data_IF_544689940065
#
_entry.id   IF_544689940065
#
_cell.length_a   1.000
_cell.length_b   1.000
_cell.length_c   1.000
_cell.angle_alpha   90.00
_cell.angle_beta   90.00
_cell.angle_gamma   90.00
#
_symmetry.space_group_name_H-M   'P 1'
#
loop_
_entity.id
_entity.type
_entity.pdbx_description
1 polymer ?
#
# COMPACT_ATOMS: atom_id res chain seq x y z
N UNK A 1 15.61 0.27 6.82
CA UNK A 1 14.48 1.08 6.97
C UNK A 1 13.09 -0.02 6.83
N UNK A 2 12.45 -0.20 7.46
CA UNK A 2 11.32 -0.85 7.80
C UNK A 2 9.90 -0.27 7.23
N UNK A 3 9.44 -0.55 6.19
CA UNK A 3 8.09 0.22 5.84
C UNK A 3 7.30 -0.50 5.60
N UNK A 4 5.90 -0.69 6.62
CA UNK A 4 4.74 -1.09 6.32
C UNK A 4 3.79 -0.70 5.32
N UNK A 5 3.10 -1.46 4.38
CA UNK A 5 2.10 -1.30 3.57
C UNK A 5 0.60 -2.00 3.80
N UNK A 6 -0.28 -0.98 3.96
CA UNK A 6 -1.53 -1.54 3.75
C UNK A 6 -2.77 -0.94 3.66
N UNK A 7 -3.74 -1.79 3.07
CA UNK A 7 -4.89 -0.93 2.26
C UNK A 7 -6.54 -1.30 3.10
N UNK A 8 -7.33 -0.22 2.59
CA UNK A 8 -8.70 -1.18 2.59
C UNK A 8 -9.17 -1.44 3.53
N UNK A 9 -8.87 -0.28 4.78
CA UNK A 9 -9.18 -1.16 6.56
C UNK A 9 -10.89 -0.65 6.30
N UNK A 10 -11.13 0.33 5.43
CA UNK A 10 -13.04 0.73 5.88
C UNK A 10 -13.26 0.73 7.45
N UNK A 11 -12.58 1.58 8.01
CA UNK A 11 -13.02 2.33 9.33
C UNK A 11 -13.16 1.11 10.72
N UNK A 12 -12.55 0.01 9.97
CA UNK A 12 -12.05 -1.16 11.13
C UNK A 12 -10.99 -1.44 11.40
N UNK A 13 -9.83 -0.43 11.91
CA UNK A 13 -8.58 -0.24 12.23
C UNK A 13 -7.77 -1.20 13.32
N UNK A 14 -9.06 -2.56 13.82
CA UNK A 14 -8.03 -3.37 15.13
C UNK A 14 -7.50 -4.58 14.49
N UNK A 15 -7.30 -4.80 13.10
CA UNK A 15 -6.33 -5.67 12.40
C UNK A 15 -5.01 -4.57 12.45
N UNK A 16 -5.16 -3.74 11.85
CA UNK A 16 -3.95 -2.53 11.90
C UNK A 16 -3.17 -2.63 12.84
N UNK A 17 -3.81 -2.18 14.24
CA UNK A 17 -3.58 -2.13 15.55
C UNK A 17 -2.95 -3.14 15.67
N UNK A 18 -3.39 -4.28 15.48
CA UNK A 18 -2.81 -5.80 16.02
C UNK A 18 -1.58 -6.10 14.94
N UNK A 19 -1.19 -5.66 13.65
CA UNK A 19 -0.23 -5.56 12.77
C UNK A 19 0.90 -4.72 13.41
N UNK A 20 0.56 -3.72 13.79
CA UNK A 20 1.71 -3.01 14.17
C UNK A 20 2.39 -3.46 15.70
N UNK A 21 1.57 -3.96 16.28
CA UNK A 21 2.09 -4.57 17.48
C UNK A 21 2.78 -5.67 17.41
N UNK A 22 2.21 -6.68 16.56
CA UNK A 22 3.45 -7.65 15.82
C UNK A 22 4.32 -7.45 15.33
N UNK A 23 4.57 -6.70 14.10
CA UNK A 23 6.09 -5.71 13.24
C UNK A 23 6.61 -4.84 14.26
N UNK A 24 6.37 -4.17 15.33
CA UNK A 24 7.29 -3.48 16.24
C UNK A 24 7.42 -2.17 15.53
N UNK A 25 8.60 -1.50 15.49
CA UNK A 25 9.09 -0.46 15.00
C UNK A 25 9.13 -0.48 13.73
N UNK A 26 8.14 1.04 13.07
CA UNK A 26 8.27 0.78 11.58
C UNK A 26 8.87 2.42 11.23
N UNK A 27 9.46 2.30 10.37
CA UNK A 27 9.79 3.93 9.93
C UNK A 27 9.31 4.64 9.20
N UNK A 28 7.81 3.85 8.51
CA UNK A 28 6.80 4.47 7.54
C UNK A 28 5.81 3.44 7.53
N UNK A 29 4.67 4.64 7.78
CA UNK A 29 3.21 3.76 7.10
C UNK A 29 2.90 4.05 6.07
N UNK A 30 2.51 3.27 4.92
CA UNK A 30 1.76 3.36 3.73
C UNK A 30 0.04 3.23 3.91
N UNK A 31 -0.60 3.45 3.55
CA UNK A 31 -1.75 3.27 3.41
C UNK A 31 -2.96 3.92 1.80
N UNK A 32 -2.77 2.60 1.24
CA UNK A 32 -3.13 2.85 -0.09
C UNK A 32 -4.78 3.25 -0.19
N UNK A 33 -5.83 3.84 0.16
CA UNK A 33 -7.01 4.10 0.54
C UNK A 33 -7.86 3.32 1.13
N UNK A 34 -9.03 4.38 1.08
CA UNK A 34 -10.78 3.40 1.47
C UNK A 34 -10.55 3.35 3.52
N UNK A 35 -9.66 4.60 3.63
CA UNK A 35 -9.35 4.63 5.16
C UNK A 35 -10.95 5.19 5.73
N UNK A 36 -12.17 5.77 4.92
CA UNK A 36 -13.48 6.25 5.33
C UNK A 36 -13.22 6.73 6.78
N UNK A 37 -12.36 7.81 6.84
CA UNK A 37 -12.65 8.93 8.19
C UNK A 37 -11.64 8.63 9.04
N UNK A 38 -10.77 7.51 9.41
CA UNK A 38 -9.99 7.32 10.01
C UNK A 38 -8.42 7.50 9.97
N UNK A 39 -8.34 9.02 9.40
CA UNK A 39 -7.12 9.14 9.14
C UNK A 39 -6.18 9.77 10.61
N UNK A 40 -6.90 10.55 10.83
CA UNK A 40 -6.82 11.06 12.19
C UNK A 40 -6.06 9.69 13.10
N UNK A 41 -6.86 8.75 13.25
CA UNK A 41 -6.40 7.67 14.36
C UNK A 41 -5.61 6.75 13.82
N UNK A 42 -4.83 6.69 12.11
CA UNK A 42 -4.12 5.76 11.82
C UNK A 42 -3.11 6.40 11.92
N UNK A 43 -2.73 7.60 11.67
CA UNK A 43 -1.81 8.72 11.91
C UNK A 43 -1.18 8.50 13.91
N UNK A 44 -2.22 8.36 14.68
CA UNK A 44 -1.80 8.73 15.68
C UNK A 44 -1.06 7.55 16.43
N UNK A 45 -1.87 5.99 15.76
CA UNK A 45 -1.10 5.23 16.24
C UNK A 45 -0.10 4.23 15.47
N UNK A 46 -0.26 4.84 14.26
CA UNK A 46 1.45 4.63 13.81
C UNK A 46 3.05 4.52 13.68
N UNK A 47 2.80 5.94 15.19
CA UNK A 47 4.11 6.46 15.69
C UNK A 47 5.43 6.76 14.45
N UNK A 48 4.93 7.08 13.27
CA UNK A 48 5.97 7.23 12.27
C UNK A 48 5.53 7.99 11.26
N UNK A 49 5.90 8.54 10.49
CA UNK A 49 5.37 9.46 8.87
C UNK A 49 4.59 8.50 8.25
N UNK A 50 3.25 8.72 7.81
CA UNK A 50 2.43 8.18 7.20
C UNK A 50 2.36 8.86 5.61
N UNK A 51 2.27 8.08 4.72
CA UNK A 51 1.68 8.56 3.38
C UNK A 51 0.45 7.80 2.95
N UNK A 52 -1.11 8.33 2.57
CA UNK A 52 -2.05 7.43 2.91
C UNK A 52 -3.26 8.47 1.71
N UNK A 53 -3.69 7.59 0.57
CA UNK A 53 -4.64 8.51 -0.59
C UNK A 53 -5.88 8.40 -0.40
N UNK A 54 -6.48 9.08 -1.31
CA UNK A 54 -8.09 8.38 -0.71
C UNK A 54 -8.64 7.25 -1.80
N UNK A 55 -9.43 6.53 -1.59
CA UNK A 55 -9.80 5.49 -1.98
C UNK A 55 -11.33 5.59 -3.14
N UNK A 56 -11.88 5.15 -3.19
CA UNK A 56 -13.45 5.22 -4.11
C UNK A 56 -14.38 5.12 -2.88
N UNK A 57 -14.22 4.58 -1.60
CA UNK A 57 -15.30 4.88 -0.29
C UNK A 57 -14.62 5.96 0.49
N UNK A 58 -13.47 6.73 -0.06
CA UNK A 58 -13.20 8.13 0.62
C UNK A 58 -13.97 9.41 0.22
N UNK A 59 -15.44 9.36 0.44
CA UNK A 59 -16.25 10.36 -0.37
C UNK A 59 -16.01 12.17 0.44
N UNK A 60 -15.48 11.84 2.07
CA UNK A 60 -15.34 13.21 2.73
C UNK A 60 -14.04 13.21 2.80
N UNK A 61 -12.96 13.32 2.49
CA UNK A 61 -11.03 13.65 2.60
C UNK A 61 -11.05 14.75 2.35
N UNK A 62 -9.70 14.97 2.49
CA UNK A 62 -8.93 16.23 2.34
C UNK A 62 -7.27 15.28 1.19
N UNK A 63 -7.86 13.81 1.91
CA UNK A 63 -6.33 13.30 1.04
C UNK A 63 -6.41 13.30 -0.52
N UNK A 64 -4.81 13.46 -0.87
CA UNK A 64 -4.89 13.67 -2.39
C UNK A 64 -5.38 11.92 -3.06
N UNK A 65 -5.49 11.79 -4.22
CA UNK A 65 -6.10 10.82 -5.03
C UNK A 65 -5.20 9.79 -5.15
N UNK A 66 -3.71 11.09 -6.01
CA UNK A 66 -2.28 9.56 -5.55
C UNK A 66 -1.31 10.89 -5.02
N UNK A 67 -0.23 9.91 -4.19
CA UNK A 67 0.91 10.41 -4.19
C UNK A 67 2.54 10.22 -5.13
N UNK A 68 3.48 10.73 -5.24
CA UNK A 68 4.50 10.45 -5.62
C UNK A 68 5.53 10.63 -4.53
N UNK A 69 6.68 9.60 -4.30
CA UNK A 69 7.57 10.34 -3.19
C UNK A 69 8.86 9.19 -3.26
N UNK A 70 9.74 9.68 -2.81
CA UNK A 70 11.23 8.70 -2.06
C UNK A 70 10.88 7.72 -1.05
N UNK A 71 11.58 6.88 -1.57
CA UNK A 71 11.83 5.49 -0.58
C UNK A 71 13.35 4.96 -0.84
N UNK A 72 14.63 5.86 -0.42
CA UNK A 72 16.10 5.43 -0.56
C UNK A 72 16.34 5.97 -2.14
N UNK A 73 16.39 4.88 -2.75
CA UNK A 73 16.84 5.28 -4.18
C UNK A 73 15.35 5.10 -5.40
N UNK A 74 14.12 4.64 -4.63
CA UNK A 74 13.17 4.14 -5.04
C UNK A 74 12.24 5.67 -5.33
N UNK A 75 12.02 5.51 -6.74
CA UNK A 75 10.94 6.76 -6.99
C UNK A 75 9.04 5.95 -6.79
N UNK A 76 8.37 6.50 -5.92
CA UNK A 76 7.36 5.57 -5.75
C UNK A 76 6.53 6.14 -5.79
N UNK A 77 5.33 5.61 -6.62
CA UNK A 77 4.04 6.02 -7.09
C UNK A 77 2.71 5.06 -5.97
N UNK A 78 2.04 6.17 -5.00
CA UNK A 78 1.18 5.76 -4.79
C UNK A 78 -0.65 6.34 -4.93
N UNK A 79 -1.27 5.48 -5.37
CA UNK A 79 -2.88 5.28 -5.69
C UNK A 79 -3.66 4.29 -4.95
N UNK A 80 -4.94 4.56 -5.09
CA UNK A 80 -5.93 3.40 -4.60
C UNK A 80 -5.64 2.40 -5.83
N UNK A 81 -5.71 2.63 -7.08
CA UNK A 81 -5.70 2.26 -8.28
C UNK A 81 -7.42 1.82 -9.02
N UNK A 82 -8.10 2.06 -8.87
CA UNK A 82 -9.75 2.08 -9.14
C UNK A 82 -9.66 2.77 -10.43
N UNK A 83 -9.57 4.00 -10.62
CA UNK A 83 -8.99 4.62 -11.94
C UNK A 83 -8.40 3.95 -13.35
N UNK A 84 -7.27 3.09 -12.30
CA UNK A 84 -6.18 2.31 -13.42
C UNK A 84 -6.88 0.51 -13.65
N UNK A 85 -8.20 0.72 -13.89
CA UNK A 85 -8.76 -1.04 -13.97
C UNK A 85 -8.10 -2.05 -13.18
N UNK A 86 -7.68 -1.51 -11.95
CA UNK A 86 -6.94 -2.99 -11.04
C UNK A 86 -7.62 -3.96 -10.80
N UNK A 87 -9.17 -3.95 -11.21
CA UNK A 87 -9.71 -5.02 -10.93
C UNK A 87 -10.14 -5.84 -11.71
N UNK A 88 -9.48 -5.55 -13.15
CA UNK A 88 -9.29 -6.49 -14.38
C UNK A 88 -8.00 -6.82 -14.93
N UNK A 89 -6.96 -6.13 -14.19
CA UNK A 89 -5.64 -6.92 -14.42
C UNK A 89 -4.51 -5.69 -14.30
N UNK A 90 -3.00 -5.85 -14.28
CA UNK A 90 -2.20 -5.04 -14.02
C UNK A 90 -1.73 -3.89 -14.75
N UNK A 91 -2.29 -4.45 -16.14
CA UNK A 91 -1.69 -4.35 -17.26
C UNK A 91 -1.74 -2.32 -17.67
N UNK A 92 -2.93 -1.96 -16.82
CA UNK A 92 -2.87 0.04 -17.07
C UNK A 92 -2.46 0.45 -16.39
N UNK A 93 -2.30 -0.06 -15.10
CA UNK A 93 -1.20 0.47 -13.68
C UNK A 93 0.19 0.61 -13.89
N UNK A 94 0.54 -0.78 -14.47
CA UNK A 94 1.83 -0.57 -15.03
C UNK A 94 2.31 0.23 -16.02
N UNK A 95 1.50 -0.06 -17.06
CA UNK A 95 1.67 1.05 -18.69
C UNK A 95 1.93 2.69 -17.78
N UNK A 96 1.21 2.80 -17.19
CA UNK A 96 1.10 4.17 -16.48
C UNK A 96 2.11 4.71 -15.57
N UNK A 97 2.89 3.91 -14.62
CA UNK A 97 4.11 3.71 -13.57
C UNK A 97 5.13 3.63 -14.68
N UNK A 98 5.52 2.85 -15.72
CA UNK A 98 6.30 3.35 -16.72
C UNK A 98 6.25 4.67 -17.17
N UNK A 99 5.38 4.92 -17.67
CA UNK A 99 4.96 6.38 -18.19
C UNK A 99 5.78 7.31 -17.19
N UNK A 100 5.11 7.57 -16.15
CA UNK A 100 6.16 8.47 -15.06
C UNK A 100 7.47 8.35 -14.36
N UNK A 101 8.04 7.36 -15.23
CA UNK A 101 9.36 6.87 -14.80
C UNK A 101 9.42 6.55 -12.93
N UNK A 102 8.44 5.61 -12.54
CA UNK A 102 8.53 5.32 -10.77
C UNK A 102 9.11 3.85 -10.89
N UNK A 103 9.61 3.21 -10.15
CA UNK A 103 10.18 2.49 -9.82
C UNK A 103 9.12 1.22 -9.22
N UNK A 104 8.59 1.77 -8.39
CA UNK A 104 7.11 1.22 -7.51
C UNK A 104 6.04 1.63 -7.86
N UNK A 105 4.97 0.97 -8.17
CA UNK A 105 3.61 1.37 -7.83
C UNK A 105 2.75 0.90 -6.66
N UNK A 106 2.59 1.29 -5.47
CA UNK A 106 1.39 0.75 -4.77
C UNK A 106 0.57 1.26 -4.61
N UNK A 107 -0.89 0.13 -4.29
CA UNK A 107 -2.41 0.28 -4.41
C UNK A 107 -3.06 -0.71 -4.19
N UNK A 108 -4.54 -0.05 -3.53
CA UNK A 108 -5.44 -1.25 -3.01
C UNK A 108 -6.22 -1.61 -3.98
N UNK A 109 -7.67 -1.79 -3.45
CA UNK A 109 -9.07 -1.89 -4.14
C UNK A 109 -9.52 -2.99 -4.04
N UNK A 110 -8.49 -3.68 -5.24
CA UNK A 110 -8.79 -5.33 -5.48
C UNK A 110 -9.46 -6.49 -4.01
N UNK A 111 -8.74 -5.84 -2.65
CA UNK A 111 -8.50 -6.69 -1.27
C UNK A 111 -7.77 -8.12 -1.75
N UNK A 112 -6.88 -7.96 -2.81
CA UNK A 112 -6.07 -9.12 -3.02
C UNK A 112 -4.66 -8.84 -3.40
N UNK A 113 -3.89 -9.73 -1.89
CA UNK A 113 -2.44 -8.82 -2.42
C UNK A 113 -1.95 -9.44 -3.97
N UNK A 114 -0.72 -8.29 -3.67
CA UNK A 114 -0.06 -8.98 -5.03
C UNK A 114 1.16 -8.04 -4.86
N UNK A 115 2.67 -9.05 -5.13
CA UNK A 115 4.04 -8.20 -5.44
C UNK A 115 4.07 -8.97 -6.69
N UNK A 116 4.34 -8.29 -7.74
CA UNK A 116 4.70 -8.75 -9.06
C UNK A 116 6.00 -7.32 -9.62
N UNK A 117 6.92 -7.85 -9.90
CA UNK A 117 8.10 -6.96 -10.74
C UNK A 117 8.09 -7.43 -12.26
N UNK A 118 7.90 -6.24 -13.02
CA UNK A 118 7.86 -6.65 -14.43
C UNK A 118 9.04 -6.98 -15.06
N UNK A 119 9.28 -8.05 -15.74
CA UNK A 119 10.48 -8.13 -16.05
C UNK A 119 11.07 -7.15 -17.29
N UNK A 120 10.25 -6.45 -17.99
CA UNK A 120 10.86 -5.51 -18.80
C UNK A 120 11.17 -4.19 -18.28
N UNK A 121 10.37 -3.56 -17.63
CA UNK A 121 10.28 -2.58 -17.36
C UNK A 121 10.86 -1.78 -15.73
N UNK A 122 11.00 -3.31 -15.25
CA UNK A 122 11.41 -3.40 -13.70
C UNK A 122 10.52 -2.73 -13.03
N UNK A 123 9.50 -2.14 -13.30
CA UNK A 123 8.66 -1.41 -12.16
C UNK A 123 7.64 -2.70 -11.46
N UNK A 124 8.07 -2.38 -9.90
CA UNK A 124 7.37 -3.20 -8.92
C UNK A 124 5.83 -3.00 -8.78
N UNK A 125 4.78 -3.37 -8.95
CA UNK A 125 3.23 -2.95 -8.51
C UNK A 125 3.41 -4.15 -7.36
N UNK A 126 2.66 -3.50 -6.20
CA UNK A 126 2.46 -3.80 -5.25
C UNK A 126 1.08 -3.59 -4.40
N UNK A 127 0.24 -4.64 -4.21
CA UNK A 127 -1.07 -4.19 -3.47
C UNK A 127 -0.98 -5.10 -2.22
N UNK A 128 -0.96 -4.58 -0.71
CA UNK A 128 -1.03 -5.33 -0.14
C UNK A 128 -1.79 -6.34 0.41
N UNK A 129 -3.05 -6.10 -0.06
CA UNK A 129 -4.21 -6.58 -0.18
C UNK A 129 -4.90 -6.12 0.78
N UNK A 130 -6.61 -6.23 1.30
CA UNK A 130 -7.26 -5.88 2.63
C UNK A 130 -6.93 -5.85 4.21
N UNK A 131 -6.82 -5.35 5.03
CA UNK A 131 -6.69 -5.56 6.10
C UNK A 131 -7.52 -5.74 7.02
N UNK A 132 -8.51 -5.68 6.45
CA UNK A 132 -10.00 -5.89 7.02
C UNK A 132 -10.94 -6.38 6.41
N UNK A 133 -10.78 -6.38 4.97
CA UNK A 133 -12.04 -7.16 3.86
C UNK A 133 -11.57 -7.70 2.93
N UNK A 134 -10.47 -9.04 3.02
CA UNK A 134 -9.69 -9.99 2.42
C UNK A 134 -10.88 -10.49 1.49
N UNK A 135 -10.31 -10.36 0.15
CA UNK A 135 -11.03 -11.21 -1.04
C UNK A 135 -9.82 -12.32 -1.54
N UNK A 136 -9.18 -12.73 -1.31
CA UNK A 136 -8.58 -14.10 -1.50
C UNK A 136 -8.89 -15.17 -1.39
N UNK A 137 -8.22 -16.26 -1.86
CA UNK A 137 -8.61 -17.33 -0.92
C UNK A 137 -7.79 -17.47 0.24
N UNK A 138 -8.76 -18.27 1.04
CA UNK A 138 -8.32 -18.37 2.60
C UNK A 138 -9.00 -16.90 3.47
N UNK A 139 -9.16 -15.63 3.15
CA UNK A 139 -9.79 -14.41 3.38
C UNK A 139 -9.57 -14.28 4.57
N UNK A 140 -8.23 -14.06 4.56
CA UNK A 140 -6.97 -13.86 5.46
C UNK A 140 -6.50 -12.13 5.47
N UNK A 141 -6.38 -11.52 6.15
CA UNK A 141 -6.18 -10.15 6.45
C UNK A 141 -4.47 -10.18 6.24
N UNK A 142 -4.42 -9.25 5.03
CA UNK A 142 -3.09 -8.90 4.66
C UNK A 142 -2.59 -8.13 4.62
N UNK A 143 -0.76 -7.70 4.54
CA UNK A 143 -0.26 -6.83 4.60
C UNK A 143 1.23 -6.86 3.91
N UNK A 144 1.69 -5.84 3.88
CA UNK A 144 3.36 -5.80 3.29
C UNK A 144 4.54 -5.08 3.81
N UNK A 145 5.07 -5.49 4.34
CA UNK A 145 6.71 -5.38 4.85
C UNK A 145 7.79 -5.14 3.85
N UNK A 146 8.06 -3.95 3.17
CA UNK A 146 9.28 -3.78 2.55
C UNK A 146 10.16 -3.27 3.32
N UNK A 147 11.48 -3.64 3.32
CA UNK A 147 12.89 -3.83 4.07
C UNK A 147 13.76 -3.43 2.69
N UNK A 148 14.67 -1.78 3.13
CA UNK A 148 15.65 -1.39 2.33
C UNK A 148 17.15 -2.26 3.49
N UNK A 149 17.63 -2.97 2.74
CA UNK A 149 18.64 -3.62 3.21
C UNK A 149 19.89 -2.14 3.22
N UNK A 150 21.60 -2.61 3.79
CA UNK A 150 22.33 -1.81 3.85
C UNK A 150 23.11 -1.24 2.66
N UNK A 151 22.23 -1.60 1.41
CA UNK A 151 22.88 -1.29 -0.11
C UNK A 151 21.78 -0.41 -0.58
N UNK A 152 20.62 -0.37 0.18
CA UNK A 152 19.50 0.13 -0.18
C UNK A 152 18.77 -0.61 -1.52
N UNK A 153 18.68 -1.98 -1.16
CA UNK A 153 17.73 -3.00 -1.77
C UNK A 153 16.67 -3.27 -1.24
N UNK A 154 15.37 -2.94 -2.44
CA UNK A 154 13.89 -3.26 -1.24
C UNK A 154 13.73 -5.07 -1.38
N UNK A 155 13.45 -5.25 -0.28
CA UNK A 155 12.82 -6.56 -0.31
C UNK A 155 11.37 -6.43 0.42
N UNK A 156 10.52 -7.43 0.03
CA UNK A 156 9.26 -7.30 0.10
C UNK A 156 8.36 -8.74 0.92
N UNK A 157 7.93 -8.33 1.74
CA UNK A 157 7.45 -9.81 2.49
C UNK A 157 5.83 -9.80 3.02
N UNK A 158 4.98 -10.01 1.66
CA UNK A 158 3.56 -10.36 2.21
C UNK A 158 2.87 -11.34 3.64
N UNK A 159 2.73 -10.35 4.56
CA UNK A 159 2.10 -10.88 6.00
C UNK A 159 0.76 -11.11 5.90
N UNK A 160 -0.04 -11.79 6.79
CA UNK A 160 -1.42 -12.61 7.31
C UNK A 160 -1.47 -12.37 8.41
N UNK A 161 -2.75 -11.85 8.86
CA UNK A 161 -2.87 -12.19 10.31
C UNK A 161 -3.89 -13.83 10.36
#
# INVERSE_FOLDING_TARGET
>A
MKILIVSDTHRRDGNLTQVLDMVGQIDLLIHCGDVEGSESFIKSIAGCPVHMVAGNNDFFTDLAQEEEFEIGKYRVWLTHGHHYYVSVGTEAILEEAESRGVDIVMFGHTHRPLIFTDPQTKVTAINPGSISYPRQEGRRPSYVLMELDREGNAHYHLGYL
#
